data_IF_863171463690
#
_entry.id   IF_863171463690
#
_cell.length_a   1.000
_cell.length_b   1.000
_cell.length_c   1.000
_cell.angle_alpha   90.00
_cell.angle_beta   90.00
_cell.angle_gamma   90.00
#
_symmetry.space_group_name_H-M   'P 1'
#
loop_
_entity.id
_entity.type
_entity.pdbx_description
1 polymer ?
#
# COMPACT_ATOMS: atom_id res chain seq x y z
N UNK A 1 -75.89 -19.38 -28.75
CA UNK A 1 -74.81 -19.64 -29.50
C UNK A 1 -73.87 -18.23 -28.82
N UNK A 2 -73.39 -19.00 -27.80
CA UNK A 2 -72.29 -19.46 -27.17
C UNK A 2 -70.93 -18.62 -27.25
N UNK A 3 -70.31 -17.65 -26.80
CA UNK A 3 -69.15 -17.13 -26.47
C UNK A 3 -68.79 -16.76 -24.84
N UNK A 4 -68.49 -17.64 -24.56
CA UNK A 4 -67.27 -17.84 -22.74
C UNK A 4 -66.95 -16.35 -22.68
N UNK A 5 -67.47 -15.64 -21.59
CA UNK A 5 -66.71 -14.48 -20.78
C UNK A 5 -65.77 -15.08 -19.66
N UNK A 6 -64.42 -15.82 -20.08
CA UNK A 6 -63.80 -16.33 -18.77
C UNK A 6 -62.54 -15.08 -18.42
N UNK A 7 -62.61 -14.64 -17.68
CA UNK A 7 -61.79 -14.70 -16.67
C UNK A 7 -60.77 -13.37 -16.51
N UNK A 8 -61.42 -12.29 -15.86
CA UNK A 8 -60.01 -11.41 -14.85
C UNK A 8 -60.57 -11.67 -13.57
N UNK A 9 -59.95 -12.91 -12.98
CA UNK A 9 -60.22 -12.65 -11.89
C UNK A 9 -58.60 -13.57 -11.26
N UNK A 10 -57.78 -12.63 -11.00
CA UNK A 10 -56.23 -12.81 -10.34
C UNK A 10 -55.16 -11.78 -10.40
N UNK A 11 -56.04 -10.44 -10.27
CA UNK A 11 -55.13 -9.41 -9.39
C UNK A 11 -55.33 -8.96 -7.80
N UNK A 12 -55.60 -9.49 -7.53
CA UNK A 12 -55.65 -9.50 -5.69
C UNK A 12 -54.35 -10.14 -4.60
N UNK A 13 -53.52 -9.38 -5.60
CA UNK A 13 -52.00 -9.74 -4.57
C UNK A 13 -50.97 -9.01 -4.78
N UNK A 14 -50.84 -7.83 -5.34
CA UNK A 14 -50.01 -6.52 -5.42
C UNK A 14 -50.02 -6.06 -4.13
N UNK A 15 -49.62 -6.48 -3.06
CA UNK A 15 -49.06 -5.71 -1.77
C UNK A 15 -48.32 -4.73 -2.59
N UNK A 16 -49.11 -3.09 -2.09
CA UNK A 16 -47.75 -2.25 -2.20
C UNK A 16 -47.03 -2.42 -2.09
N UNK A 17 -45.91 -1.91 -2.58
CA UNK A 17 -44.01 -1.57 -2.00
C UNK A 17 -43.72 -0.74 -1.00
N UNK A 18 -44.83 -0.31 -0.06
CA UNK A 18 -44.53 -0.19 1.30
C UNK A 18 -44.20 -0.55 2.37
N UNK A 19 -44.29 -2.24 2.29
CA UNK A 19 -44.07 -2.56 3.35
C UNK A 19 -43.57 -3.68 3.35
N UNK A 20 -42.28 -3.93 2.82
CA UNK A 20 -41.23 -4.52 2.09
C UNK A 20 -40.29 -3.54 3.14
N UNK A 21 -40.30 -4.03 4.71
CA UNK A 21 -39.28 -3.99 5.92
C UNK A 21 -38.12 -4.77 4.94
N UNK A 22 -37.43 -4.41 4.09
CA UNK A 22 -36.35 -5.19 3.81
C UNK A 22 -35.42 -5.41 5.38
N UNK A 23 -35.06 -6.17 5.46
CA UNK A 23 -34.71 -6.77 6.62
C UNK A 23 -33.25 -6.00 6.28
N UNK A 24 -32.13 -5.33 7.14
CA UNK A 24 -30.84 -4.73 7.40
C UNK A 24 -29.85 -5.91 7.10
N UNK A 25 -29.89 -6.91 6.99
CA UNK A 25 -29.50 -8.29 6.55
C UNK A 25 -29.45 -8.38 4.85
N UNK A 26 -30.28 -8.03 4.62
CA UNK A 26 -30.99 -8.28 3.30
C UNK A 26 -30.46 -6.94 2.49
N UNK A 27 -30.30 -5.64 2.72
CA UNK A 27 -29.48 -4.97 2.71
C UNK A 27 -28.08 -4.83 2.54
N UNK A 28 -27.52 -5.44 2.98
CA UNK A 28 -26.11 -5.77 3.15
C UNK A 28 -26.04 -7.40 2.65
N UNK A 29 -26.66 -8.02 2.61
CA UNK A 29 -27.25 -9.59 1.37
C UNK A 29 -26.96 -8.65 -0.12
N UNK A 30 -27.07 -7.78 -0.44
CA UNK A 30 -27.00 -6.84 -1.86
C UNK A 30 -25.67 -6.39 -1.86
N UNK A 31 -24.76 -6.52 -1.23
CA UNK A 31 -23.44 -5.96 -1.27
C UNK A 31 -22.49 -6.84 -0.97
N UNK A 32 -23.08 -8.61 -1.20
CA UNK A 32 -21.74 -9.50 -0.90
C UNK A 32 -21.01 -9.51 -2.27
N UNK A 33 -20.54 -8.94 -2.34
CA UNK A 33 -19.06 -8.69 -3.71
C UNK A 33 -18.08 -9.33 -3.54
N UNK A 34 -18.65 -10.69 -4.00
CA UNK A 34 -16.96 -10.98 -3.95
C UNK A 34 -16.17 -11.26 -5.28
N UNK A 35 -14.65 -10.56 -3.82
CA UNK A 35 -13.97 -10.26 -4.82
C UNK A 35 -12.32 -10.88 -4.30
N UNK A 36 -11.41 -11.42 -4.71
CA UNK A 36 -10.28 -11.71 -5.46
C UNK A 36 -9.24 -10.44 -4.95
N UNK A 37 -8.58 -10.82 -4.35
CA UNK A 37 -7.20 -10.02 -4.45
C UNK A 37 -6.27 -10.53 -5.35
N UNK A 38 -5.79 -9.95 -6.00
CA UNK A 38 -4.31 -10.38 -7.53
C UNK A 38 -3.39 -10.86 -6.49
N UNK A 39 -2.47 -11.14 -7.28
CA UNK A 39 -1.10 -11.38 -6.66
C UNK A 39 -0.27 -9.75 -6.16
N UNK A 40 -0.81 -9.04 -7.16
CA UNK A 40 -0.24 -7.83 -7.18
C UNK A 40 -0.32 -7.16 -5.25
N UNK A 41 -2.24 -7.53 -5.57
CA UNK A 41 -2.55 -6.42 -4.17
C UNK A 41 -1.87 -7.31 -3.18
N UNK A 42 -1.96 -9.06 -3.57
CA UNK A 42 -1.28 -9.40 -2.09
C UNK A 42 0.31 -9.30 -2.41
N UNK A 43 1.06 -9.14 -2.41
CA UNK A 43 2.37 -8.16 -2.57
C UNK A 43 2.63 -7.31 -2.26
N UNK A 44 1.29 -5.83 -2.36
CA UNK A 44 1.35 -4.69 -2.05
C UNK A 44 1.07 -5.17 -0.15
N UNK A 45 0.12 -5.93 -0.16
CA UNK A 45 -0.13 -6.01 1.37
C UNK A 45 0.84 -6.77 2.03
N UNK A 46 1.68 -7.79 1.56
CA UNK A 46 2.93 -7.91 2.08
C UNK A 46 4.00 -6.86 2.58
N UNK A 47 3.93 -5.90 1.36
CA UNK A 47 4.83 -5.34 1.52
C UNK A 47 4.73 -4.29 2.88
N UNK A 48 3.44 -4.08 2.65
CA UNK A 48 2.90 -2.71 3.65
C UNK A 48 2.79 -3.50 5.42
N UNK A 49 2.52 -4.91 5.47
CA UNK A 49 3.07 -5.41 6.57
C UNK A 49 4.21 -5.72 7.26
N UNK A 50 4.86 -5.12 6.08
CA UNK A 50 6.44 -4.73 6.93
C UNK A 50 6.62 -2.86 7.44
N UNK A 51 5.94 -2.32 6.60
CA UNK A 51 5.94 -0.90 7.48
C UNK A 51 4.98 -0.71 8.60
N UNK A 52 4.04 -1.48 8.36
CA UNK A 52 3.03 -1.45 9.79
C UNK A 52 2.11 -2.98 9.70
N UNK A 53 2.18 -3.30 10.76
CA UNK A 53 1.26 -4.60 11.43
C UNK A 53 -0.07 -4.44 10.94
N UNK A 54 -0.47 -3.37 10.96
CA UNK A 54 -2.13 -2.93 11.40
C UNK A 54 -2.07 -2.16 9.53
N UNK A 55 -3.67 -2.50 9.10
CA UNK A 55 -4.12 -1.66 7.94
C UNK A 55 -5.96 -1.33 8.14
N UNK A 56 -6.03 0.05 7.50
CA UNK A 56 -7.36 -0.09 7.39
C UNK A 56 -8.02 0.14 5.88
N UNK A 57 -8.66 -0.26 5.40
CA UNK A 57 -8.90 -0.72 4.04
C UNK A 57 -10.25 0.15 4.30
N UNK A 58 -10.44 0.92 2.95
CA UNK A 58 -11.18 1.98 2.88
C UNK A 58 -11.88 1.87 1.30
N UNK A 59 -13.27 2.40 1.52
CA UNK A 59 -13.99 1.88 0.00
C UNK A 59 -13.17 2.44 -1.24
N UNK A 60 -12.97 1.80 -2.46
CA UNK A 60 -12.27 2.46 -3.26
C UNK A 60 -11.12 1.33 -3.87
N UNK A 61 -9.83 2.11 -4.38
CA UNK A 61 -8.90 1.45 -5.01
C UNK A 61 -7.91 1.68 -3.96
N UNK A 62 -7.62 2.49 -3.53
CA UNK A 62 -6.38 2.93 -2.72
C UNK A 62 -6.26 1.86 -1.24
N UNK A 63 -5.49 1.29 -0.92
CA UNK A 63 -4.35 0.79 -0.01
C UNK A 63 -3.57 2.09 0.17
N UNK A 64 -3.44 2.57 1.50
CA UNK A 64 -2.28 3.27 2.10
C UNK A 64 -1.77 2.78 3.72
N UNK A 65 -0.82 2.85 4.01
CA UNK A 65 0.05 2.41 5.09
C UNK A 65 1.26 3.96 5.80
N UNK A 66 1.19 3.93 7.07
CA UNK A 66 2.08 4.91 7.78
C UNK A 66 2.86 4.05 8.88
N UNK A 67 4.20 4.31 9.19
CA UNK A 67 5.49 3.00 10.04
C UNK A 67 4.61 3.87 11.16
N UNK A 68 4.79 3.39 12.52
CA UNK A 68 4.13 3.83 14.03
C UNK A 68 5.10 4.76 14.17
N UNK A 69 6.55 5.26 13.62
CA UNK A 69 7.49 5.98 13.85
C UNK A 69 6.96 7.45 13.16
N UNK A 70 6.03 6.80 12.49
CA UNK A 70 5.58 8.27 11.04
C UNK A 70 7.07 8.59 10.16
N UNK A 71 8.30 7.29 10.26
CA UNK A 71 9.67 7.77 9.06
C UNK A 71 9.02 7.07 7.65
N UNK A 72 8.17 6.32 7.55
CA UNK A 72 7.42 5.81 5.94
C UNK A 72 6.10 5.87 6.11
N UNK A 73 5.56 6.33 4.64
CA UNK A 73 4.24 6.38 4.52
C UNK A 73 4.11 5.58 2.85
N UNK A 74 3.19 4.99 2.67
CA UNK A 74 3.27 4.20 1.67
C UNK A 74 1.20 4.37 0.93
N UNK A 75 1.49 4.82 -0.14
CA UNK A 75 0.01 4.45 -1.01
C UNK A 75 0.16 3.19 -2.06
N UNK A 76 -0.95 2.65 -2.52
CA UNK A 76 -0.74 1.80 -3.77
C UNK A 76 -2.13 2.13 -3.94
N UNK A 77 -2.22 2.55 -5.69
CA UNK A 77 -3.54 2.26 -6.19
C UNK A 77 -3.53 0.97 -6.92
N UNK A 78 -4.12 0.05 -6.37
CA UNK A 78 -4.93 -1.50 -6.95
C UNK A 78 -5.95 -1.69 -7.52
N UNK A 79 -6.03 -2.93 -8.60
CA UNK A 79 -6.82 -3.21 -9.31
C UNK A 79 -7.89 -3.32 -8.47
N UNK A 80 -8.90 -3.94 -7.73
CA UNK A 80 -9.80 -4.13 -6.71
C UNK A 80 -10.49 -2.77 -6.29
N UNK A 81 -11.49 -2.99 -6.13
CA UNK A 81 -12.49 -1.68 -5.64
C UNK A 81 -12.81 -2.79 -4.44
N UNK A 82 -12.36 -2.00 -3.59
CA UNK A 82 -12.57 -2.58 -2.00
C UNK A 82 -14.34 -1.68 -1.28
N UNK A 83 -15.03 -2.59 -1.22
CA UNK A 83 -16.51 -2.01 -0.85
C UNK A 83 -16.47 -1.77 0.37
N UNK A 84 -16.07 -1.73 1.56
CA UNK A 84 -16.01 -1.12 2.65
C UNK A 84 -15.10 -1.03 3.70
N UNK A 85 -15.07 -0.17 4.73
CA UNK A 85 -14.27 -0.12 5.50
C UNK A 85 -14.10 -1.43 6.18
N UNK A 86 -12.59 -1.87 6.62
CA UNK A 86 -12.43 -2.48 7.88
C UNK A 86 -11.29 -2.75 8.01
N UNK A 87 -11.23 -2.18 9.44
CA UNK A 87 -9.68 -2.74 10.40
C UNK A 87 -8.99 -3.94 10.49
N UNK A 88 -7.59 -4.13 9.99
CA UNK A 88 -7.00 -5.34 10.32
C UNK A 88 -5.89 -4.81 11.29
N UNK A 89 -6.12 -5.38 12.65
CA UNK A 89 -4.56 -5.36 13.42
C UNK A 89 -3.59 -5.88 13.06
N UNK A 90 -3.99 -7.07 12.57
CA UNK A 90 -2.30 -8.38 12.55
C UNK A 90 -2.29 -8.46 11.14
N UNK A 91 -1.99 -7.85 10.25
CA UNK A 91 -1.94 -7.83 8.65
C UNK A 91 -1.23 -8.91 8.32
N UNK A 92 -0.33 -9.03 8.39
CA UNK A 92 0.51 -10.76 8.45
C UNK A 92 -0.84 -12.24 8.70
N UNK A 93 -0.79 -12.26 9.88
CA UNK A 93 -1.91 -13.00 9.79
C UNK A 93 -3.41 -12.99 9.27
N UNK A 94 -3.85 -12.09 8.91
CA UNK A 94 -4.78 -11.89 7.77
C UNK A 94 -4.79 -12.59 6.06
N UNK A 95 -3.09 -12.20 6.02
CA UNK A 95 -1.97 -12.82 4.93
C UNK A 95 -1.75 -14.31 5.13
N UNK A 96 -1.58 -14.75 6.40
CA UNK A 96 -1.45 -16.07 6.93
C UNK A 96 -3.08 -16.92 6.33
N UNK A 97 -4.01 -16.19 7.22
CA UNK A 97 -5.28 -16.69 6.93
C UNK A 97 -5.70 -17.10 5.19
N UNK A 98 -5.29 -16.06 4.72
CA UNK A 98 -5.68 -15.87 3.03
C UNK A 98 -5.25 -17.09 2.22
N UNK A 99 -3.59 -17.39 2.79
CA UNK A 99 -2.58 -18.72 2.24
C UNK A 99 -2.90 -20.05 2.62
N UNK A 100 -4.18 -20.42 3.04
CA UNK A 100 -4.66 -21.40 3.47
C UNK A 100 -5.66 -21.81 2.46
N UNK A 101 -6.33 -20.94 1.31
CA UNK A 101 -6.86 -21.01 0.21
C UNK A 101 -6.05 -20.88 -0.64
N UNK A 102 -6.50 -22.02 -2.06
CA UNK A 102 -6.24 -21.74 -3.40
C UNK A 102 -7.03 -20.82 -3.82
N UNK A 103 -7.85 -20.71 -3.74
CA UNK A 103 -8.99 -19.44 -4.55
C UNK A 103 -9.76 -18.84 -3.52
N UNK A 104 -9.21 -18.33 -2.68
CA UNK A 104 -9.84 -17.30 -1.90
C UNK A 104 -10.85 -16.16 -2.28
N UNK A 105 -12.19 -16.47 -1.81
CA UNK A 105 -12.99 -15.20 -2.04
C UNK A 105 -13.28 -14.54 -0.84
N UNK A 106 -13.33 -13.37 -1.19
CA UNK A 106 -13.34 -12.50 0.41
C UNK A 106 -14.57 -11.67 -0.02
N UNK A 107 -15.08 -11.46 1.31
CA UNK A 107 -16.29 -10.61 1.70
C UNK A 107 -16.30 -9.75 2.62
N UNK A 108 -16.74 -8.45 2.04
CA UNK A 108 -16.55 -7.63 3.63
C UNK A 108 -17.88 -7.53 3.49
N UNK A 109 -17.98 -8.34 5.61
CA UNK A 109 -19.02 -8.27 6.14
C UNK A 109 -19.04 -6.77 7.41
N UNK A 110 -20.09 -6.29 8.04
CA UNK A 110 -19.77 -5.29 9.11
C UNK A 110 -18.92 -5.32 10.30
N UNK A 111 -18.70 -6.73 10.76
CA UNK A 111 -18.12 -7.07 11.69
C UNK A 111 -16.49 -7.80 11.56
N UNK A 112 -16.18 -8.10 10.09
CA UNK A 112 -15.70 -9.26 9.69
C UNK A 112 -15.09 -9.36 8.06
N UNK A 113 -13.74 -9.48 7.82
CA UNK A 113 -13.60 -10.03 6.95
C UNK A 113 -13.64 -11.23 6.28
N UNK A 114 -14.99 -12.24 5.97
CA UNK A 114 -14.80 -13.73 5.48
C UNK A 114 -14.23 -13.94 4.54
N UNK A 115 -13.42 -14.97 4.36
CA UNK A 115 -12.53 -15.26 3.53
C UNK A 115 -13.00 -17.02 3.01
N UNK A 116 -13.28 -17.51 2.11
CA UNK A 116 -13.36 -18.79 1.79
C UNK A 116 -13.22 -19.12 0.54
N UNK A 117 -13.57 -20.33 0.15
CA UNK A 117 -13.64 -21.30 -1.02
C UNK A 117 -14.81 -22.41 -0.91
N UNK A 118 -14.61 -23.53 -1.84
CA UNK A 118 -15.70 -24.02 -1.78
C UNK A 118 -16.14 -24.70 -0.68
N UNK A 119 -15.34 -25.62 0.64
CA UNK A 119 -15.80 -25.98 1.18
C UNK A 119 -15.01 -25.44 2.70
N UNK A 120 -14.09 -24.57 2.20
CA UNK A 120 -13.91 -23.73 4.04
C UNK A 120 -14.29 -22.40 4.18
N UNK A 121 -14.49 -21.86 5.04
CA UNK A 121 -14.55 -20.49 5.21
C UNK A 121 -13.93 -19.86 6.68
N UNK A 122 -12.92 -18.63 6.99
CA UNK A 122 -13.21 -18.01 7.78
C UNK A 122 -13.29 -16.72 8.32
N UNK A 123 -13.71 -16.57 9.39
CA UNK A 123 -14.55 -15.03 9.75
C UNK A 123 -13.37 -14.07 10.19
N UNK A 124 -12.44 -13.22 9.90
CA UNK A 124 -11.38 -12.62 9.78
C UNK A 124 -12.55 -11.19 10.85
N UNK A 125 -12.27 -11.06 11.84
CA UNK A 125 -13.29 -9.98 12.76
C UNK A 125 -12.55 -8.32 12.46
N UNK A 126 -12.82 -7.65 12.28
CA UNK A 126 -12.10 -6.45 12.35
C UNK A 126 -12.10 -5.77 13.49
N UNK A 127 -10.91 -5.17 13.42
CA UNK A 127 -10.41 -4.27 14.80
C UNK A 127 -11.14 -2.87 14.95
N UNK A 128 -11.56 -2.28 15.80
CA UNK A 128 -11.42 -1.05 16.15
C UNK A 128 -10.57 0.00 15.71
N UNK A 129 -11.57 0.89 14.62
CA UNK A 129 -10.55 1.68 13.75
C UNK A 129 -9.33 2.99 14.63
N UNK A 130 -9.89 3.10 15.87
CA UNK A 130 -8.69 3.34 16.89
C UNK A 130 -7.70 2.92 17.57
N UNK A 131 -7.45 1.77 17.07
CA UNK A 131 -6.68 0.51 16.96
C UNK A 131 -5.63 0.80 15.96
N UNK A 132 -5.73 1.31 14.69
CA UNK A 132 -5.25 1.42 13.98
C UNK A 132 -4.71 2.36 13.55
N UNK A 133 -3.13 2.58 13.27
CA UNK A 133 -2.20 3.27 13.12
C UNK A 133 -2.68 4.27 11.41
N UNK A 134 -3.37 5.04 10.99
CA UNK A 134 -4.16 5.47 9.65
C UNK A 134 -3.13 6.63 8.84
N UNK A 135 -2.73 7.03 7.94
CA UNK A 135 -1.90 8.06 7.34
C UNK A 135 -2.91 9.45 7.73
N UNK A 136 -2.29 10.50 7.70
CA UNK A 136 -3.15 11.64 7.81
C UNK A 136 -4.55 11.09 6.34
N UNK A 137 -5.30 11.86 6.68
CA UNK A 137 -6.69 11.96 5.61
C UNK A 137 -6.27 12.89 4.64
N UNK A 138 -5.49 14.70 5.10
CA UNK A 138 -5.21 15.28 4.00
C UNK A 138 -4.07 14.50 3.06
N UNK A 139 -4.78 14.52 1.49
CA UNK A 139 -3.37 14.34 0.95
C UNK A 139 -2.06 15.03 1.01
N UNK A 140 -0.97 14.48 1.32
CA UNK A 140 0.42 15.47 0.93
C UNK A 140 0.82 15.75 -0.11
N UNK A 141 0.68 16.89 0.22
CA UNK A 141 1.88 18.32 -0.64
C UNK A 141 3.40 17.89 -0.74
N UNK A 142 3.54 17.36 -1.44
CA UNK A 142 5.13 16.81 -1.90
C UNK A 142 5.44 18.54 -1.96
N UNK A 143 7.04 18.76 -1.26
CA UNK A 143 7.64 20.22 -1.18
C UNK A 143 7.67 20.29 -2.54
N UNK A 144 8.36 21.42 -3.06
CA UNK A 144 8.90 21.36 -4.15
C UNK A 144 10.35 20.77 -4.19
N UNK A 145 10.62 19.70 -5.26
CA UNK A 145 11.91 19.05 -5.11
C UNK A 145 13.27 19.60 -5.49
N UNK A 146 14.33 19.73 -5.01
CA UNK A 146 15.38 20.35 -5.22
C UNK A 146 16.09 19.29 -6.45
N UNK A 147 16.10 17.73 -5.77
CA UNK A 147 16.79 16.83 -6.84
C UNK A 147 15.58 15.94 -7.21
N UNK A 148 15.91 15.76 -8.59
CA UNK A 148 14.74 14.48 -8.99
C UNK A 148 15.48 13.15 -10.05
N UNK A 149 15.36 12.44 -9.88
CA UNK A 149 16.32 10.90 -10.63
C UNK A 149 15.73 9.58 -10.77
N UNK A 150 16.05 9.30 -11.72
CA UNK A 150 15.53 7.92 -11.92
C UNK A 150 16.42 6.52 -11.37
N UNK A 151 15.99 5.84 -10.41
CA UNK A 151 16.64 4.82 -10.21
C UNK A 151 15.89 3.06 -10.39
N UNK A 152 16.74 2.24 -11.21
CA UNK A 152 16.29 1.32 -11.37
C UNK A 152 16.39 -0.01 -10.07
N UNK A 153 15.44 -0.50 -10.10
CA UNK A 153 15.56 -1.42 -8.97
C UNK A 153 16.82 -2.42 -9.05
N UNK A 154 17.43 -2.65 -10.09
CA UNK A 154 18.91 -3.48 -9.78
C UNK A 154 19.56 -2.82 -8.72
N UNK A 155 19.92 -1.48 -9.52
CA UNK A 155 20.78 -0.79 -8.71
C UNK A 155 20.52 -0.63 -7.39
N UNK A 156 19.03 -0.21 -7.14
CA UNK A 156 18.70 -0.41 -5.47
C UNK A 156 18.93 -1.28 -4.93
N UNK A 157 18.24 -2.63 -5.43
CA UNK A 157 18.88 -3.56 -4.46
C UNK A 157 20.21 -4.28 -4.86
N UNK A 158 20.99 -3.71 -5.20
CA UNK A 158 22.06 -4.19 -5.11
C UNK A 158 22.98 -3.58 -4.10
N UNK A 159 22.81 -1.78 -4.25
CA UNK A 159 23.21 -1.13 -2.88
C UNK A 159 22.21 -1.73 -1.70
N UNK A 160 20.74 -2.06 -1.35
CA UNK A 160 20.19 -2.69 -0.03
C UNK A 160 20.82 -4.11 0.22
N UNK A 161 21.35 -5.07 -0.68
CA UNK A 161 22.04 -6.43 -0.47
C UNK A 161 23.43 -5.99 -0.02
N UNK A 162 24.33 -5.19 -0.73
CA UNK A 162 25.53 -4.48 -0.35
C UNK A 162 25.37 -3.91 1.50
N UNK A 163 24.29 -3.38 1.79
CA UNK A 163 24.44 -2.34 3.25
C UNK A 163 23.96 -3.76 3.90
N UNK A 164 23.27 -4.27 3.72
CA UNK A 164 23.03 -6.23 4.35
C UNK A 164 23.84 -6.51 5.11
N UNK A 165 24.89 -7.22 3.89
CA UNK A 165 26.36 -7.92 3.83
C UNK A 165 27.45 -7.14 4.70
N UNK A 166 27.33 -6.10 4.55
CA UNK A 166 28.53 -5.33 4.61
C UNK A 166 28.16 -4.12 6.41
N UNK A 167 26.71 -4.96 6.99
CA UNK A 167 25.82 -4.22 8.30
C UNK A 167 26.08 -2.88 7.86
N UNK A 168 25.83 -2.26 7.31
CA UNK A 168 25.70 -0.50 7.04
C UNK A 168 24.18 -0.42 7.05
N UNK A 169 23.88 0.80 8.18
CA UNK A 169 22.50 1.07 8.53
C UNK A 169 21.94 1.72 7.82
N UNK A 170 22.83 2.82 6.70
CA UNK A 170 22.48 3.41 6.14
C UNK A 170 22.44 3.55 4.08
N UNK A 171 21.57 3.88 3.78
CA UNK A 171 21.62 4.59 2.46
C UNK A 171 21.65 5.83 1.91
N UNK A 172 23.06 6.52 1.56
CA UNK A 172 22.66 7.99 0.89
C UNK A 172 22.63 7.72 -0.46
N UNK A 173 21.52 9.01 -1.09
CA UNK A 173 22.05 9.55 -2.23
C UNK A 173 22.13 10.73 -2.31
N UNK A 174 23.21 10.68 -3.11
CA UNK A 174 24.50 11.70 -3.13
C UNK A 174 24.72 12.36 -4.68
N UNK A 175 24.59 13.99 -4.52
CA UNK A 175 25.25 13.90 -5.87
C UNK A 175 26.57 15.00 -5.66
N UNK A 176 27.47 14.22 -6.02
CA UNK A 176 29.01 14.21 -5.92
C UNK A 176 29.94 14.77 -7.18
N UNK A 177 31.01 15.49 -7.53
CA UNK A 177 31.97 15.48 -8.65
C UNK A 177 30.84 14.84 -9.73
N UNK A 178 29.64 15.83 -10.15
CA UNK A 178 28.74 15.41 -11.31
C UNK A 178 28.17 14.41 -11.29
N UNK A 179 28.18 13.17 -10.52
CA UNK A 179 27.33 12.16 -10.72
C UNK A 179 26.13 12.14 -9.42
N UNK A 180 25.03 11.75 -9.59
CA UNK A 180 24.08 11.03 -8.69
C UNK A 180 25.01 9.75 -8.35
N UNK A 181 24.83 9.64 -7.11
CA UNK A 181 25.31 8.01 -6.14
C UNK A 181 24.15 7.66 -5.32
N UNK A 182 24.20 6.43 -5.28
CA UNK A 182 22.91 5.54 -3.88
C UNK A 182 24.23 4.84 -3.74
N UNK A 183 24.15 5.08 -2.24
CA UNK A 183 25.44 4.24 -1.83
C UNK A 183 25.45 3.78 -0.40
N UNK A 184 25.30 2.46 -0.05
CA UNK A 184 25.40 2.08 1.42
C UNK A 184 26.69 2.32 2.40
N UNK A 185 26.05 3.06 3.38
CA UNK A 185 26.60 3.92 4.24
C UNK A 185 26.75 3.47 6.06
N UNK A 186 28.11 4.61 6.25
CA UNK A 186 27.61 4.24 7.86
C UNK A 186 28.03 6.12 8.19
N UNK A 187 27.18 6.79 8.05
CA UNK A 187 27.50 8.52 8.32
C UNK A 187 28.12 8.70 9.58
N UNK A 188 28.13 8.01 10.89
CA UNK A 188 28.47 7.96 12.52
C UNK A 188 29.98 7.28 12.47
N UNK A 189 30.24 6.47 11.14
CA UNK A 189 31.87 6.03 11.00
C UNK A 189 32.73 6.35 9.66
N UNK A 190 33.52 7.17 10.04
CA UNK A 190 34.14 7.81 8.51
C UNK A 190 34.98 7.01 8.31
N UNK A 191 35.38 5.91 8.71
CA UNK A 191 36.59 4.62 8.47
C UNK A 191 35.76 3.37 7.98
N UNK A 192 33.80 3.26 8.00
CA UNK A 192 33.48 2.34 7.04
C UNK A 192 33.60 2.34 5.59
N UNK A 193 33.56 0.70 5.57
CA UNK A 193 33.32 0.35 3.91
C UNK A 193 32.39 1.57 3.27
N UNK A 194 32.32 1.56 1.62
CA UNK A 194 31.33 2.22 1.77
C UNK A 194 31.28 1.49 0.32
N UNK A 195 29.73 1.35 -0.20
CA UNK A 195 29.24 0.21 -1.55
C UNK A 195 28.73 1.69 -2.37
N UNK A 196 29.02 2.05 -3.70
CA UNK A 196 28.50 2.62 -4.85
C UNK A 196 28.28 2.73 -5.92
N UNK A 197 26.83 3.02 -6.20
CA UNK A 197 26.42 3.07 -8.05
C UNK A 197 26.33 4.29 -8.17
N UNK A 198 26.62 4.60 -9.42
CA UNK A 198 26.45 6.00 -10.23
C UNK A 198 25.11 5.66 -10.76
N UNK A 199 24.07 6.41 -10.43
CA UNK A 199 22.53 5.79 -10.98
C UNK A 199 22.37 7.62 -12.33
N UNK A 200 23.10 8.12 -12.21
CA UNK A 200 22.47 9.61 -13.35
C UNK A 200 23.86 10.70 -12.56
N UNK A 201 23.42 11.96 -13.44
CA UNK A 201 24.28 13.26 -13.53
C UNK A 201 23.52 14.21 -13.00
N UNK A 202 23.85 14.88 -12.12
CA UNK A 202 23.67 16.25 -11.55
C UNK A 202 24.92 17.07 -11.65
N UNK A 203 24.32 18.75 -11.28
CA UNK A 203 25.62 19.93 -10.69
C UNK A 203 25.52 19.96 -9.37
N UNK A 204 24.30 19.29 -9.03
CA UNK A 204 23.74 20.08 -7.52
C UNK A 204 24.82 19.06 -6.48
N UNK A 205 25.27 19.59 -5.21
CA UNK A 205 25.79 18.96 -4.32
C UNK A 205 24.79 18.70 -3.09
N UNK A 206 24.57 17.90 -2.67
CA UNK A 206 23.68 17.13 -1.77
C UNK A 206 24.31 15.82 -1.23
N UNK A 207 23.29 15.47 -0.06
CA UNK A 207 23.69 13.80 0.88
C UNK A 207 22.65 13.78 1.57
N UNK A 208 21.57 13.12 1.02
CA UNK A 208 20.34 12.54 1.61
C UNK A 208 20.70 11.45 1.85
N UNK A 209 20.70 11.21 3.75
CA UNK A 209 20.51 9.82 4.16
C UNK A 209 19.25 9.17 4.58
N UNK A 210 19.33 8.00 4.55
CA UNK A 210 18.05 7.09 4.88
C UNK A 210 18.71 6.22 5.70
N UNK A 211 17.39 6.13 7.05
CA UNK A 211 17.67 4.25 7.35
C UNK A 211 17.53 3.25 6.21
N UNK A 212 18.62 2.21 5.99
CA UNK A 212 18.08 1.01 5.31
C UNK A 212 16.45 0.01 5.59
N UNK A 213 16.00 0.87 7.09
CA UNK A 213 15.07 -0.22 7.36
C UNK A 213 14.13 0.67 7.00
N UNK A 214 14.22 1.51 6.64
CA UNK A 214 13.27 2.68 6.30
C UNK A 214 13.04 2.49 4.54
N UNK A 215 13.92 1.98 3.80
CA UNK A 215 13.86 1.60 2.24
C UNK A 215 13.11 0.21 2.26
N UNK A 216 11.33 -0.20 2.44
CA UNK A 216 10.96 -1.03 1.99
C UNK A 216 9.93 -0.75 0.78
N UNK A 217 10.81 -1.02 -0.15
CA UNK A 217 10.40 -0.78 -1.21
C UNK A 217 9.76 -2.08 -2.06
N UNK A 218 8.66 -2.24 -3.04
CA UNK A 218 8.63 -3.02 -4.08
C UNK A 218 9.09 -3.06 -5.07
N UNK A 219 9.44 -4.11 -5.66
CA UNK A 219 10.43 -4.77 -7.09
C UNK A 219 9.97 -3.72 -8.37
N UNK A 220 10.17 -1.99 -7.90
CA UNK A 220 10.20 -1.43 -9.50
C UNK A 220 11.30 -0.31 -9.74
N UNK A 221 10.98 -0.01 -10.37
CA UNK A 221 11.70 1.15 -10.91
C UNK A 221 11.20 2.24 -10.74
N UNK A 222 12.10 3.21 -10.06
CA UNK A 222 11.39 4.83 -9.17
C UNK A 222 11.42 5.81 -9.64
N UNK A 223 11.17 6.84 -9.95
CA UNK A 223 11.14 8.22 -9.89
C UNK A 223 11.37 8.81 -8.25
N UNK A 224 12.59 8.90 -7.90
CA UNK A 224 12.82 9.83 -6.84
C UNK A 224 12.93 11.31 -7.05
N UNK A 225 12.02 11.85 -5.97
CA UNK A 225 11.84 13.35 -5.43
C UNK A 225 12.08 13.81 -4.05
N UNK A 226 13.48 13.96 -4.16
CA UNK A 226 14.38 14.63 -2.85
C UNK A 226 13.67 16.16 -2.40
N UNK A 227 13.42 16.78 -1.07
CA UNK A 227 13.02 17.79 -0.76
C UNK A 227 14.50 17.80 0.34
N UNK A 228 14.71 19.04 0.60
CA UNK A 228 16.03 19.54 1.69
C UNK A 228 15.07 19.53 2.59
N UNK A 229 13.32 19.81 2.80
CA UNK A 229 12.71 19.60 3.97
C UNK A 229 12.79 18.43 4.48
N UNK A 230 13.55 17.25 4.51
CA UNK A 230 13.73 16.41 4.99
C UNK A 230 12.91 14.63 4.87
N UNK A 231 12.83 15.23 3.34
CA UNK A 231 11.39 13.99 3.04
C UNK A 231 11.88 13.70 1.21
N UNK A 232 11.59 11.94 0.99
CA UNK A 232 12.01 12.05 0.06
C UNK A 232 10.30 11.12 -0.52
N UNK A 233 10.43 11.56 -1.62
CA UNK A 233 9.29 10.64 -2.26
C UNK A 233 9.60 9.87 -3.49
N UNK A 234 9.53 8.10 -3.65
CA UNK A 234 9.36 7.66 -4.22
C UNK A 234 8.41 6.64 -5.47
N UNK A 235 8.04 7.45 -6.20
CA UNK A 235 7.06 6.68 -7.32
C UNK A 235 7.30 5.81 -8.23
N UNK A 236 6.55 4.72 -8.53
CA UNK A 236 7.07 3.66 -9.14
C UNK A 236 7.01 4.06 -10.92
N UNK A 237 7.55 3.81 -11.48
CA UNK A 237 7.42 3.88 -12.79
C UNK A 237 6.72 2.60 -13.69
N UNK A 238 6.58 1.78 -13.04
CA UNK A 238 5.71 0.45 -14.07
C UNK A 238 4.66 0.62 -14.89
N UNK A 239 4.48 0.01 -15.49
CA UNK A 239 3.64 0.46 -17.14
C UNK A 239 2.09 -0.39 -16.37
N UNK A 240 2.55 -1.60 -15.88
CA UNK A 240 1.08 -2.55 -15.60
C UNK A 240 1.72 -2.94 -13.92
N UNK A 241 0.61 -3.19 -13.37
CA UNK A 241 0.75 -3.32 -11.99
C UNK A 241 -0.05 -2.01 -10.91
N UNK A 242 0.05 -2.40 -9.62
CA UNK A 242 -0.06 -1.51 -8.55
C UNK A 242 0.72 0.19 -8.89
N UNK A 243 -0.10 0.79 -8.81
CA UNK A 243 1.05 2.36 -8.81
C UNK A 243 1.61 2.72 -7.27
N UNK A 244 2.75 2.84 -6.92
CA UNK A 244 3.10 3.01 -5.71
C UNK A 244 3.77 4.51 -5.93
N UNK A 245 3.50 4.53 -4.30
CA UNK A 245 4.17 5.94 -3.90
C UNK A 245 4.76 5.76 -2.49
N UNK A 246 6.09 5.82 -1.96
CA UNK A 246 6.27 5.77 -0.76
C UNK A 246 6.82 7.39 -0.47
N UNK A 247 7.05 8.06 0.74
CA UNK A 247 7.32 9.08 1.49
C UNK A 247 7.88 8.51 2.65
N UNK A 248 9.37 9.19 2.83
CA UNK A 248 10.58 8.50 3.74
C UNK A 248 11.41 9.65 4.30
N UNK A 249 11.49 9.95 5.25
CA UNK A 249 11.89 10.80 6.46
C UNK A 249 13.52 10.74 5.93
N UNK A 250 13.92 12.27 5.56
CA UNK A 250 15.50 11.58 5.53
C UNK A 250 16.21 11.87 7.00
N UNK A 251 17.18 11.42 7.21
CA UNK A 251 17.98 11.32 8.69
C UNK A 251 18.62 12.92 8.93
N UNK A 252 18.24 13.40 10.16
CA UNK A 252 18.66 15.09 10.13
C UNK A 252 19.94 15.28 10.15
N UNK A 253 21.43 14.40 10.16
CA UNK A 253 22.02 14.28 9.12
C UNK A 253 22.39 14.39 7.48
N UNK A 254 21.26 14.72 7.07
CA UNK A 254 21.36 14.97 5.17
C UNK A 254 21.70 16.22 5.28
N UNK A 255 22.15 16.11 3.92
CA UNK A 255 22.67 18.11 3.99
C UNK A 255 22.01 18.27 2.22
N UNK A 256 22.28 19.82 2.11
CA UNK A 256 21.70 20.12 0.41
C UNK A 256 22.89 21.21 0.75
N UNK A 257 23.71 21.60 -0.31
CA UNK A 257 24.40 22.61 -0.68
C UNK A 257 23.89 22.84 -2.05
N UNK A 258 23.20 24.09 -1.81
CA UNK A 258 22.83 25.38 -2.26
C UNK A 258 23.76 25.85 -3.32
#
# INVERSE_FOLDING_TARGET
MGSSARTLRNWRGLRTLKEAVIDRDDYFNLWSYNMKFSEDTINVLKNFSTINPSILFKPGQILSTVSPQKTIMAKAVIEEDIPAKGGIYELSRLLGVMSLFEDAVIQFKETHMRVQDSKRAVNYTFAEETMIVTPPEKEITFPNPEVEVTAEWNDVQGVLRAAGVMQLPEIALSGKDGNVLIEAVNSKDPTADIYSVTIGETDKEFRMIFKTENLKLINYNYNIKISSKGIAQFESTNQVGPKLQYWIATETNSSYGG
#
